data_IF_074948890070
#
_entry.id   IF_074948890070
#
_cell.length_a   1.000
_cell.length_b   1.000
_cell.length_c   1.000
_cell.angle_alpha   90.00
_cell.angle_beta   90.00
_cell.angle_gamma   90.00
#
_symmetry.space_group_name_H-M   'P 1'
#
loop_
_entity.id
_entity.type
_entity.pdbx_description
1 polymer ?
#
# COMPACT_ATOMS: atom_id res chain seq x y z
N UNK A 1 15.05 24.97 -41.77
CA UNK A 1 15.56 24.71 -40.47
C UNK A 1 14.42 24.11 -40.02
N UNK A 2 14.50 23.04 -38.87
CA UNK A 2 14.14 21.50 -39.22
C UNK A 2 12.98 21.60 -38.69
N UNK A 3 11.69 20.51 -38.96
CA UNK A 3 10.70 19.72 -38.36
C UNK A 3 10.69 19.63 -37.12
N UNK A 4 9.81 19.70 -35.89
CA UNK A 4 9.76 18.93 -34.71
C UNK A 4 7.96 18.14 -35.33
N UNK A 5 8.60 17.30 -35.39
CA UNK A 5 7.48 16.01 -35.33
C UNK A 5 8.07 15.24 -34.02
N UNK A 6 6.97 14.21 -33.60
CA UNK A 6 6.68 13.58 -32.46
C UNK A 6 7.38 14.10 -30.86
N UNK A 7 6.82 13.63 -29.97
CA UNK A 7 5.77 12.26 -29.91
C UNK A 7 5.03 12.51 -28.57
N UNK A 8 3.62 12.08 -28.99
CA UNK A 8 2.29 12.13 -27.78
C UNK A 8 2.62 11.40 -26.54
N UNK A 9 2.71 11.93 -25.30
CA UNK A 9 2.12 11.34 -24.19
C UNK A 9 1.18 11.53 -24.30
N UNK A 10 -0.36 10.55 -24.49
CA UNK A 10 -1.42 11.20 -24.02
C UNK A 10 -1.77 10.51 -22.59
N UNK A 11 -1.70 11.16 -21.42
CA UNK A 11 -1.84 11.54 -20.51
C UNK A 11 -2.92 11.05 -20.25
N UNK A 12 -3.20 9.70 -20.19
CA UNK A 12 -4.42 9.09 -19.36
C UNK A 12 -4.47 9.28 -17.89
N UNK A 13 -4.72 9.76 -17.05
CA UNK A 13 -5.10 9.48 -15.87
C UNK A 13 -4.18 8.63 -15.39
N UNK A 14 -3.22 8.59 -13.83
CA UNK A 14 -3.02 7.02 -13.93
C UNK A 14 -4.05 6.37 -13.51
N UNK A 15 -4.62 4.83 -13.93
CA UNK A 15 -5.97 4.63 -13.72
C UNK A 15 -5.33 3.46 -12.90
N UNK A 16 -5.83 3.57 -11.52
CA UNK A 16 -5.52 2.90 -10.10
C UNK A 16 -3.93 3.11 -9.58
N UNK A 17 -4.65 4.04 -8.42
CA UNK A 17 -3.55 3.78 -7.39
C UNK A 17 -4.54 3.52 -6.39
N UNK A 18 -3.18 2.68 -5.70
CA UNK A 18 -4.46 2.89 -4.02
C UNK A 18 -3.93 3.66 -2.85
N UNK A 19 -4.94 3.83 -2.42
CA UNK A 19 -5.12 4.83 -1.09
C UNK A 19 -4.83 4.36 -0.24
N UNK A 20 -4.65 4.61 0.56
CA UNK A 20 -4.11 4.09 2.35
C UNK A 20 -4.08 5.01 3.26
N UNK A 21 -5.12 5.11 3.97
CA UNK A 21 -4.60 6.08 5.37
C UNK A 21 -3.49 6.28 5.91
N UNK A 22 -2.70 7.00 6.48
CA UNK A 22 -1.70 6.73 7.51
C UNK A 22 -1.70 5.91 8.18
N UNK A 23 -3.05 5.69 8.95
CA UNK A 23 -3.51 4.67 9.78
C UNK A 23 -3.22 3.34 9.65
N UNK A 24 -3.76 2.86 8.23
CA UNK A 24 -3.91 1.76 7.75
C UNK A 24 -2.48 1.54 6.79
N UNK A 25 -1.56 2.53 6.50
CA UNK A 25 -0.16 1.78 6.29
C UNK A 25 0.74 1.72 7.74
N UNK A 26 0.39 2.28 8.56
CA UNK A 26 0.80 2.16 10.03
C UNK A 26 0.75 1.09 10.36
N UNK A 27 -0.81 0.27 10.21
CA UNK A 27 -0.67 -1.16 10.42
C UNK A 27 -0.24 -2.17 10.22
N UNK A 28 -0.33 -2.22 8.68
CA UNK A 28 0.72 -3.13 7.33
C UNK A 28 2.31 -2.71 8.19
N UNK A 29 2.39 -1.95 8.59
CA UNK A 29 4.00 -2.03 9.03
C UNK A 29 4.23 -2.77 10.28
N UNK A 30 3.10 -2.38 11.46
CA UNK A 30 3.00 -2.89 12.38
C UNK A 30 3.02 -4.62 12.45
N UNK A 31 2.02 -5.16 11.91
CA UNK A 31 1.91 -6.73 11.25
C UNK A 31 2.95 -7.13 10.96
N UNK A 32 3.96 -6.40 9.79
CA UNK A 32 5.16 -6.58 9.33
C UNK A 32 6.29 -6.75 10.19
N UNK A 33 6.47 -6.19 11.13
CA UNK A 33 7.46 -6.24 11.98
C UNK A 33 6.88 -6.92 13.67
N UNK A 34 5.80 -7.45 13.25
CA UNK A 34 4.85 -8.42 14.33
C UNK A 34 6.19 -9.67 14.70
N UNK A 35 6.69 -10.26 14.40
CA UNK A 35 7.33 -11.69 14.44
C UNK A 35 7.51 -12.31 16.10
N UNK A 36 5.60 -12.19 16.02
CA UNK A 36 5.06 -12.80 17.35
C UNK A 36 5.35 -12.53 18.53
N UNK A 37 6.00 -11.00 18.64
CA UNK A 37 6.14 -9.93 19.97
C UNK A 37 4.75 -9.44 20.08
N UNK A 38 4.68 -9.18 21.25
CA UNK A 38 2.94 -8.20 21.62
C UNK A 38 3.26 -7.13 21.15
N UNK A 39 2.18 -6.31 20.56
CA UNK A 39 2.60 -5.23 19.66
C UNK A 39 2.88 -3.99 21.19
N UNK A 40 3.67 -3.00 20.87
CA UNK A 40 3.93 -2.26 21.41
C UNK A 40 2.67 -1.00 21.24
N UNK A 41 2.04 -0.91 20.75
CA UNK A 41 1.28 0.03 20.36
C UNK A 41 -0.34 -0.58 20.16
N UNK A 42 -1.13 0.05 20.48
CA UNK A 42 -2.39 -0.46 20.63
C UNK A 42 -3.02 -1.24 19.43
N UNK A 43 -4.11 -2.17 19.71
CA UNK A 43 -4.39 -3.39 19.12
C UNK A 43 -4.65 -2.43 18.11
N UNK A 44 -4.63 -2.94 16.44
CA UNK A 44 -4.52 -2.33 15.44
C UNK A 44 -6.35 -2.38 15.20
N UNK A 45 -7.08 -1.02 14.69
CA UNK A 45 -8.22 -1.08 14.66
C UNK A 45 -8.76 -2.30 13.49
N UNK A 46 -9.72 -3.13 14.04
CA UNK A 46 -10.37 -4.10 13.30
C UNK A 46 -10.61 -3.41 11.89
N UNK A 47 -11.31 -2.43 11.22
CA UNK A 47 -11.73 -2.08 10.45
C UNK A 47 -10.46 -1.52 9.49
N UNK A 48 -9.14 -1.64 9.86
CA UNK A 48 -8.01 -1.62 9.12
C UNK A 48 -7.70 -2.40 8.84
N UNK A 49 -7.22 -3.54 9.83
CA UNK A 49 -6.92 -5.00 8.90
C UNK A 49 -7.94 -5.93 8.26
N UNK A 50 -8.98 -5.43 8.35
CA UNK A 50 -10.20 -5.90 6.90
C UNK A 50 -9.91 -5.74 6.01
N UNK A 51 -9.83 -4.24 5.66
CA UNK A 51 -9.17 -3.21 5.15
C UNK A 51 -8.04 -3.60 4.42
N UNK A 52 -7.05 -3.85 4.69
CA UNK A 52 -6.07 -4.22 4.41
C UNK A 52 -5.83 -5.49 3.70
N UNK A 53 -7.01 -6.45 4.33
CA UNK A 53 -7.04 -8.06 3.83
C UNK A 53 -7.92 -8.19 2.76
N UNK A 54 -8.82 -7.10 2.56
CA UNK A 54 -9.52 -6.69 0.99
C UNK A 54 -8.59 -6.30 -0.29
N UNK A 55 -7.80 -5.68 0.30
CA UNK A 55 -6.27 -5.21 -0.86
C UNK A 55 -5.37 -6.53 -1.12
N UNK A 56 -5.66 -7.09 -0.20
CA UNK A 56 -4.66 -8.45 -0.21
C UNK A 56 -3.30 -7.93 0.29
N UNK A 57 -2.86 -6.99 1.35
CA UNK A 57 -1.86 -6.53 1.96
C UNK A 57 -1.39 -7.42 2.73
N UNK A 58 -2.76 -7.59 3.54
CA UNK A 58 -2.47 -8.82 4.80
C UNK A 58 -3.04 -10.07 4.19
N UNK A 59 -2.67 -11.27 5.05
CA UNK A 59 -3.41 -12.47 4.83
C UNK A 59 -3.94 -12.84 6.50
N UNK A 60 -5.33 -13.38 7.14
CA UNK A 60 -5.41 -13.72 8.45
C UNK A 60 -5.62 -15.04 8.34
N UNK A 61 -4.84 -15.82 9.29
CA UNK A 61 -4.84 -17.17 9.75
C UNK A 61 -5.19 -17.73 10.92
N UNK A 62 -6.74 -18.09 11.76
CA UNK A 62 -6.89 -17.78 12.54
C UNK A 62 -6.88 -17.11 13.74
N UNK A 63 -5.85 -16.44 13.94
CA UNK A 63 -5.87 -15.54 15.19
C UNK A 63 -4.92 -14.51 14.35
N UNK A 64 -4.09 -14.61 13.81
CA UNK A 64 -2.66 -14.13 13.38
C UNK A 64 -2.77 -13.18 11.92
N UNK A 65 -2.15 -12.24 11.80
CA UNK A 65 -2.45 -11.96 10.63
C UNK A 65 -0.59 -11.15 10.08
N UNK A 66 -0.66 -12.25 8.60
CA UNK A 66 0.78 -12.18 7.94
C UNK A 66 0.51 -11.19 6.35
N UNK A 67 1.75 -10.69 6.77
CA UNK A 67 1.89 -9.75 5.13
C UNK A 67 2.43 -10.47 4.32
N UNK A 68 1.44 -10.32 3.25
CA UNK A 68 1.51 -11.17 1.77
C UNK A 68 2.41 -10.16 0.96
N UNK A 69 2.97 -10.80 0.19
CA UNK A 69 4.31 -10.85 -1.30
C UNK A 69 3.54 -9.15 -1.61
N UNK A 70 2.18 -8.78 -1.76
CA UNK A 70 2.13 -7.53 -2.10
C UNK A 70 2.26 -6.90 -1.07
N UNK A 71 1.86 -7.01 0.05
CA UNK A 71 2.05 -5.90 1.30
C UNK A 71 3.41 -6.17 1.56
N UNK A 72 4.23 -6.74 1.10
CA UNK A 72 5.77 -6.07 1.65
C UNK A 72 5.82 -5.87 0.35
N UNK A 73 5.87 -5.42 -0.78
CA UNK A 73 5.86 -4.44 -2.01
C UNK A 73 5.64 -3.37 -2.03
N UNK A 74 4.60 -3.09 -0.97
CA UNK A 74 3.68 -2.07 -0.95
C UNK A 74 4.66 -0.97 0.40
N UNK A 75 4.90 -1.36 1.48
CA UNK A 75 6.08 -1.11 2.56
C UNK A 75 7.80 -0.89 2.34
N UNK A 76 7.93 -1.43 0.81
CA UNK A 76 9.33 -1.24 -0.03
C UNK A 76 8.53 0.47 -1.22
N UNK A 77 8.08 0.40 -1.60
CA UNK A 77 7.61 1.38 -2.37
C UNK A 77 7.63 2.56 -1.94
N UNK A 78 7.36 3.76 -2.71
CA UNK A 78 7.70 5.34 -2.15
C UNK A 78 6.18 5.15 -2.54
N UNK A 79 5.37 6.66 -2.01
CA UNK A 79 3.85 7.00 -2.31
C UNK A 79 4.33 7.90 -3.13
N UNK A 80 3.62 7.59 -4.15
CA UNK A 80 3.16 9.00 -5.34
C UNK A 80 3.11 10.34 -4.94
N UNK A 81 1.77 9.97 -3.98
CA UNK A 81 1.22 11.06 -3.29
C UNK A 81 1.37 10.93 -1.92
N UNK A 82 1.21 12.27 -0.95
CA UNK A 82 1.43 12.02 0.43
C UNK A 82 0.64 13.25 0.97
N UNK A 83 -0.10 13.32 1.82
CA UNK A 83 -0.60 14.15 2.81
C UNK A 83 -0.77 13.88 4.14
N UNK A 84 -1.00 14.62 5.04
CA UNK A 84 -1.44 14.47 6.13
C UNK A 84 -2.74 13.68 6.38
N UNK A 85 -3.57 12.92 5.92
CA UNK A 85 -4.11 12.29 6.22
C UNK A 85 -3.78 10.01 5.13
N UNK A 86 -3.24 10.53 3.93
CA UNK A 86 -3.12 9.65 3.02
C UNK A 86 -2.15 9.26 2.13
N UNK A 87 -1.69 7.99 2.16
CA UNK A 87 -0.87 7.37 1.25
C UNK A 87 -1.55 7.16 -0.72
N UNK A 88 -0.56 7.65 -1.28
CA UNK A 88 -1.12 7.19 -2.80
C UNK A 88 0.02 6.37 -3.23
N UNK A 89 0.02 4.92 -3.65
CA UNK A 89 0.96 3.95 -4.34
C UNK A 89 0.54 3.93 -6.02
N UNK A 90 1.39 3.89 -6.71
CA UNK A 90 0.60 3.20 -8.16
C UNK A 90 0.56 1.64 -8.30
N UNK A 91 -0.57 1.19 -8.15
CA UNK A 91 -0.60 -0.42 -8.27
C UNK A 91 0.34 -1.07 -9.40
N UNK A 92 0.92 -0.31 -10.27
CA UNK A 92 2.00 -1.09 -10.96
C UNK A 92 3.14 -1.72 -10.61
N UNK A 93 3.35 -1.04 -9.28
CA UNK A 93 4.94 -1.21 -8.21
C UNK A 93 4.27 -2.07 -7.70
N UNK A 94 3.01 -2.80 -7.41
CA UNK A 94 2.21 -3.82 -6.83
C UNK A 94 2.33 -5.20 -7.20
N UNK A 95 1.78 -5.22 -8.84
CA UNK A 95 1.75 -6.20 -9.34
C UNK A 95 3.28 -6.75 -9.70
N UNK A 96 3.63 -7.70 -9.49
CA UNK A 96 4.04 -9.19 -10.13
C UNK A 96 4.39 -9.90 -9.98
#
# INVERSE_FOLDING_TARGET
MAAENAHVSSGAPPRGGLLLLISEFQTLQEVATDDGGTPAVAPPAPDDLELLECFGLISRDENTYAVTARGRRLLAASPTYQTSVFYRFEVGDLQG
#
